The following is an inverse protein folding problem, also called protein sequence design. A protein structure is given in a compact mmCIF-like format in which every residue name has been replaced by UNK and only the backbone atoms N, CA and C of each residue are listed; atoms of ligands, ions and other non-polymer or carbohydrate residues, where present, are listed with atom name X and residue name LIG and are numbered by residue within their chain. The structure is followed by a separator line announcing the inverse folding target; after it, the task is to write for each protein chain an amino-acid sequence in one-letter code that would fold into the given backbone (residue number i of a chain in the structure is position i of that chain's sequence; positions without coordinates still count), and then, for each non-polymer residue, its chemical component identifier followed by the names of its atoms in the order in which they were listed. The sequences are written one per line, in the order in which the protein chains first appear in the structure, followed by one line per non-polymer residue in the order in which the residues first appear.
data_IF_045654751416
#
_entry.id   IF_045654751416
#
_cell.length_a   1.000
_cell.length_b   1.000
_cell.length_c   1.000
_cell.angle_alpha   90.00
_cell.angle_beta   90.00
_cell.angle_gamma   90.00
#
_symmetry.space_group_name_H-M   'P 1'
#
loop_
_entity.id
_entity.type
_entity.pdbx_description
1 polymer ?
#
# COMPACT_ATOMS: atom_id res chain seq x y z
N UNK A 1 9.02 23.14 -2.67
CA UNK A 1 10.05 22.42 -4.13
C UNK A 1 8.87 21.84 -4.52
N UNK A 2 8.18 21.73 -5.83
CA UNK A 2 7.70 20.85 -6.65
C UNK A 2 8.53 19.34 -6.93
N UNK A 3 9.04 18.69 -5.69
CA UNK A 3 9.19 17.64 -6.23
C UNK A 3 8.41 16.09 -6.62
N UNK A 4 9.17 15.53 -8.34
CA UNK A 4 8.31 14.88 -8.54
C UNK A 4 8.25 13.37 -7.90
N UNK A 5 6.77 12.68 -8.00
CA UNK A 5 6.82 10.99 -7.17
C UNK A 5 8.31 10.81 -7.62
N UNK A 6 8.80 9.78 -7.18
CA UNK A 6 9.71 8.67 -7.75
C UNK A 6 8.80 8.37 -8.86
N UNK A 7 9.52 7.80 -9.54
CA UNK A 7 9.12 6.46 -11.10
C UNK A 7 8.22 5.80 -10.84
N UNK A 8 7.07 5.20 -10.92
CA UNK A 8 6.14 4.47 -10.30
C UNK A 8 7.10 3.03 -10.92
N UNK A 9 6.63 1.99 -10.23
CA UNK A 9 6.82 0.58 -10.33
C UNK A 9 6.04 0.15 -11.38
N UNK A 10 4.97 0.41 -11.61
CA UNK A 10 3.95 0.27 -12.44
C UNK A 10 3.50 0.80 -13.65
N UNK A 11 3.39 0.41 -14.66
CA UNK A 11 2.98 1.21 -16.09
C UNK A 11 1.43 0.40 -16.52
N UNK A 12 0.53 0.98 -16.73
CA UNK A 12 -0.48 1.16 -17.44
C UNK A 12 -0.58 0.59 -18.59
N UNK A 13 -1.06 -0.77 -19.26
CA UNK A 13 -1.16 -1.29 -20.49
C UNK A 13 -1.73 -0.73 -21.61
N UNK A 14 -3.10 -0.07 -21.01
CA UNK A 14 -4.08 1.26 -21.94
C UNK A 14 -3.11 2.60 -22.16
N UNK A 15 -2.32 2.62 -22.73
CA UNK A 15 -1.60 3.70 -23.02
C UNK A 15 -2.64 4.85 -23.62
N UNK A 16 -3.18 5.41 -22.48
CA UNK A 16 -3.71 6.84 -22.42
C UNK A 16 -3.26 7.16 -21.46
N UNK A 17 -2.57 8.13 -21.34
CA UNK A 17 -1.90 8.63 -19.71
C UNK A 17 -2.91 8.97 -18.58
N UNK A 18 -2.90 8.21 -17.44
CA UNK A 18 -3.29 9.11 -16.46
C UNK A 18 -1.85 8.92 -15.12
N UNK A 19 -0.90 9.27 -15.75
CA UNK A 19 -0.32 9.66 -14.47
C UNK A 19 -0.54 10.96 -13.72
N UNK A 20 -0.46 10.55 -12.19
CA UNK A 20 0.16 11.73 -11.43
C UNK A 20 -1.02 12.84 -11.11
N UNK A 21 -2.36 12.73 -11.06
CA UNK A 21 -2.53 14.15 -10.57
C UNK A 21 -4.23 13.90 -9.66
N UNK A 22 -4.13 12.65 -9.42
CA UNK A 22 -5.30 13.02 -7.88
C UNK A 22 -5.17 12.92 -6.34
N UNK A 23 -4.22 12.71 -6.32
CA UNK A 23 -3.47 12.88 -4.99
C UNK A 23 -3.51 14.77 -4.43
N UNK A 24 -3.98 15.58 -5.92
CA UNK A 24 -3.55 16.99 -5.16
C UNK A 24 -5.22 17.29 -5.28
N UNK A 25 -6.18 16.16 -5.60
CA UNK A 25 -7.76 16.83 -5.86
C UNK A 25 -8.25 16.48 -4.06
N UNK A 26 -7.42 16.31 -3.37
CA UNK A 26 -7.87 16.24 -1.73
C UNK A 26 -7.72 17.85 -1.06
N UNK A 27 -7.48 18.51 -2.18
CA UNK A 27 -6.56 19.64 -1.55
C UNK A 27 -7.30 20.77 -1.41
N UNK A 28 -8.67 20.68 -1.53
CA UNK A 28 -9.72 21.62 -1.09
C UNK A 28 -10.63 21.11 0.11
N UNK A 29 -10.22 21.91 1.47
CA UNK A 29 -11.04 22.48 2.51
C UNK A 29 -11.77 21.96 3.09
N UNK A 30 -11.61 20.81 4.26
CA UNK A 30 -12.33 21.53 5.53
C UNK A 30 -11.61 20.88 6.99
N UNK A 31 -11.81 21.82 7.85
CA UNK A 31 -10.89 21.75 9.27
C UNK A 31 -11.39 21.64 10.21
N UNK A 32 -11.59 20.34 10.95
CA UNK A 32 -12.04 19.88 12.51
C UNK A 32 -13.46 19.07 11.67
N UNK A 33 -13.09 17.93 12.31
CA UNK A 33 -14.28 16.80 12.74
C UNK A 33 -14.59 16.52 11.39
N UNK A 34 -13.39 15.61 10.38
CA UNK A 34 -13.60 14.91 9.37
C UNK A 34 -13.81 13.06 9.91
N UNK A 35 -15.32 12.81 9.91
CA UNK A 35 -16.11 11.70 9.96
C UNK A 35 -15.09 11.10 8.40
N UNK A 36 -14.65 10.19 8.52
CA UNK A 36 -13.55 9.48 7.70
C UNK A 36 -15.00 8.67 6.78
N UNK A 37 -15.44 9.06 5.69
CA UNK A 37 -16.15 7.97 4.75
C UNK A 37 -15.25 7.64 4.13
N UNK A 38 -15.77 6.29 3.92
CA UNK A 38 -14.72 4.92 2.74
C UNK A 38 -13.86 5.31 1.77
N UNK A 39 -14.66 6.28 1.29
CA UNK A 39 -13.38 6.81 -0.15
C UNK A 39 -12.19 7.70 0.82
N UNK A 40 -12.51 8.52 1.22
CA UNK A 40 -10.74 9.06 2.02
C UNK A 40 -10.28 7.62 2.98
N UNK A 41 -10.85 7.16 3.74
CA UNK A 41 -9.97 5.84 4.02
C UNK A 41 -9.21 4.96 2.81
N UNK A 42 -9.75 4.92 1.94
CA UNK A 42 -9.38 4.11 1.05
C UNK A 42 -7.94 5.00 0.33
N UNK A 43 -8.23 6.76 -0.13
CA UNK A 43 -7.21 7.36 -0.89
C UNK A 43 -5.90 7.52 0.32
N UNK A 44 -6.25 7.47 1.92
CA UNK A 44 -5.10 7.92 3.00
C UNK A 44 -4.16 6.49 2.60
N UNK A 45 -4.88 4.83 2.91
CA UNK A 45 -4.14 3.64 2.48
C UNK A 45 -3.28 3.29 1.12
N UNK A 46 -3.97 4.57 -0.02
CA UNK A 46 -3.38 4.29 -1.13
C UNK A 46 -2.03 5.23 -0.96
N UNK A 47 -1.89 6.46 0.11
CA UNK A 47 -0.86 7.19 0.23
C UNK A 47 -0.04 6.53 1.10
N UNK A 48 -0.45 5.73 2.11
CA UNK A 48 0.39 5.11 3.06
C UNK A 48 1.32 3.81 2.46
N UNK A 49 0.78 3.55 1.27
CA UNK A 49 1.33 1.79 0.33
C UNK A 49 2.47 2.89 -0.36
N UNK A 50 2.32 3.81 -1.04
CA UNK A 50 3.16 4.49 -1.45
C UNK A 50 4.06 5.31 -1.13
N UNK A 51 4.27 5.69 0.39
CA UNK A 51 5.48 6.44 0.99
C UNK A 51 5.90 4.56 1.34
N UNK A 52 5.14 3.38 2.02
CA UNK A 52 5.95 2.41 2.33
C UNK A 52 6.34 2.03 1.03
N UNK A 53 5.95 1.50 -0.40
CA UNK A 53 6.86 1.72 -1.30
C UNK A 53 7.82 1.71 -1.86
N UNK A 54 7.74 3.24 -1.56
CA UNK A 54 9.09 4.51 -1.75
C UNK A 54 10.17 4.33 -0.84
N UNK A 55 9.60 4.42 0.60
CA UNK A 55 11.11 4.25 1.52
C UNK A 55 12.03 2.95 1.58
N UNK A 56 11.07 1.72 0.65
CA UNK A 56 11.85 -0.09 0.62
C UNK A 56 12.30 0.55 -1.01
N UNK A 57 12.40 1.37 -1.62
CA UNK A 57 13.68 1.24 -2.75
C UNK A 57 15.13 1.98 -2.39
N UNK A 58 15.85 1.72 -3.51
CA UNK A 58 17.01 2.11 -3.39
C UNK A 58 17.60 3.67 -3.38
N UNK A 59 17.96 4.07 -1.66
CA UNK A 59 17.65 5.74 -1.68
C UNK A 59 18.03 6.44 -2.80
N UNK A 60 17.45 7.83 -2.69
CA UNK A 60 18.05 8.91 -3.72
C UNK A 60 17.40 10.10 -3.14
N UNK A 61 18.32 11.37 -3.73
CA UNK A 61 18.42 12.53 -2.75
C UNK A 61 16.81 13.02 -3.26
N UNK A 62 16.18 12.65 -4.60
CA UNK A 62 14.74 12.92 -4.91
C UNK A 62 13.90 12.26 -4.15
N UNK A 63 14.22 10.68 -3.86
CA UNK A 63 12.92 10.25 -3.13
C UNK A 63 12.84 10.66 -1.78
N UNK A 64 14.12 11.28 -1.33
CA UNK A 64 14.05 11.39 -0.02
C UNK A 64 13.18 12.49 0.07
N UNK A 65 13.76 13.44 -0.71
CA UNK A 65 13.14 15.02 -0.86
C UNK A 65 11.65 14.66 -1.06
N UNK A 66 10.85 13.95 -1.42
CA UNK A 66 9.57 13.58 -1.90
C UNK A 66 8.96 13.09 -0.58
N UNK A 67 9.53 12.18 -0.36
CA UNK A 67 8.72 11.91 1.07
C UNK A 67 8.99 12.54 2.58
N UNK A 68 10.32 13.00 2.58
CA UNK A 68 10.16 14.56 3.43
C UNK A 68 9.03 15.34 3.14
N UNK A 69 8.78 15.87 1.74
CA UNK A 69 7.47 16.53 1.54
C UNK A 69 6.21 16.19 1.72
N UNK A 70 6.17 14.55 1.49
CA UNK A 70 4.96 14.29 1.71
C UNK A 70 4.73 14.12 3.25
N UNK A 71 5.68 13.95 4.12
CA UNK A 71 5.59 13.38 5.47
C UNK A 71 5.43 14.84 5.86
N UNK A 72 5.73 16.32 5.77
CA UNK A 72 5.48 17.44 6.39
C UNK A 72 3.83 17.33 5.99
N UNK A 73 3.60 17.31 4.45
CA UNK A 73 1.74 17.40 4.35
C UNK A 73 1.10 16.74 4.97
N UNK A 74 1.15 15.21 5.43
CA UNK A 74 0.80 14.33 6.06
C UNK A 74 0.46 14.86 7.82
N UNK A 75 1.51 15.67 8.71
CA UNK A 75 1.12 16.15 9.64
C UNK A 75 -0.05 16.53 9.94
N UNK A 76 -0.45 17.71 9.36
CA UNK A 76 -1.63 18.25 9.48
C UNK A 76 -2.85 17.40 9.38
N UNK A 77 -2.66 15.73 9.15
CA UNK A 77 -3.89 15.22 9.53
C UNK A 77 -3.88 14.20 10.48
N UNK A 78 -2.43 14.28 11.30
CA UNK A 78 -2.70 13.03 12.65
C UNK A 78 -3.75 13.12 13.73
N UNK A 79 -4.81 14.39 13.93
CA UNK A 79 -5.63 13.77 14.47
C UNK A 79 -6.83 13.35 14.34
N UNK A 80 -6.72 13.19 13.01
CA UNK A 80 -7.79 12.44 12.42
C UNK A 80 -7.25 11.05 12.16
N UNK A 81 -6.79 10.69 12.17
CA UNK A 81 -6.19 9.07 12.49
C UNK A 81 -5.57 8.37 13.80
N UNK A 82 -5.51 9.23 14.35
CA UNK A 82 -4.99 9.11 15.93
C UNK A 82 -5.65 7.95 16.65
N UNK A 83 -6.35 7.81 16.04
CA UNK A 83 -7.83 6.44 16.74
C UNK A 83 -7.44 5.36 16.02
N UNK A 84 -7.26 5.59 15.55
CA UNK A 84 -5.97 3.81 14.67
C UNK A 84 -5.10 3.61 15.11
N UNK A 85 -4.91 2.06 15.32
CA UNK A 85 -3.99 1.19 15.97
C UNK A 85 -2.66 1.29 15.79
N UNK A 86 -2.64 1.76 14.69
CA UNK A 86 -1.28 1.98 13.77
C UNK A 86 -0.51 3.17 13.76
N UNK A 87 -1.77 4.27 14.66
CA UNK A 87 -1.06 5.62 14.47
C UNK A 87 -0.02 5.80 15.40
N UNK A 88 0.76 4.98 16.23
CA UNK A 88 2.04 5.44 17.29
C UNK A 88 2.68 4.97 15.90
N UNK A 89 3.16 4.19 15.52
CA UNK A 89 4.27 3.80 14.45
C UNK A 89 3.99 4.64 13.44
N UNK A 90 2.99 5.02 12.78
CA UNK A 90 2.61 5.97 11.63
C UNK A 90 3.31 7.49 11.97
N UNK A 91 2.99 7.77 12.83
CA UNK A 91 3.37 9.53 13.91
C UNK A 91 5.02 9.09 13.75
N UNK A 92 5.60 7.92 14.36
CA UNK A 92 6.94 7.67 14.20
C UNK A 92 7.64 7.63 13.18
N UNK A 93 6.85 6.73 12.60
CA UNK A 93 7.80 7.00 10.39
C UNK A 93 7.56 8.51 10.21
N UNK A 94 6.47 9.24 10.08
CA UNK A 94 6.27 10.73 10.00
C UNK A 94 7.50 11.37 9.99
N UNK A 95 7.46 11.47 11.88
CA UNK A 95 8.70 12.17 12.31
C UNK A 95 10.41 11.81 11.77
N UNK A 96 10.41 10.80 11.26
CA UNK A 96 11.68 10.02 11.24
C UNK A 96 11.89 10.73 9.15
N UNK A 97 11.26 10.27 9.09
CA UNK A 97 11.01 10.93 6.83
C UNK A 97 11.26 12.39 7.05
N UNK A 98 10.69 13.21 7.95
CA UNK A 98 10.62 14.51 8.13
C UNK A 98 12.09 15.55 8.48
N UNK A 99 12.76 14.34 9.68
CA UNK A 99 13.94 14.31 9.67
C UNK A 99 15.16 14.42 8.82
N UNK A 100 14.72 13.63 7.99
CA UNK A 100 15.82 13.14 6.56
C UNK A 100 15.95 14.05 5.68
N UNK A 101 17.71 14.85 5.79
CA UNK A 101 18.38 15.71 4.78
C UNK A 101 19.10 14.82 3.47
N UNK A 102 19.00 16.01 2.45
CA UNK A 102 19.75 15.51 1.38
C UNK A 102 21.06 14.52 1.84
N UNK A 103 21.99 15.35 2.79
CA UNK A 103 23.22 15.05 3.20
C UNK A 103 23.18 13.61 3.63
N UNK A 104 21.81 12.69 4.02
CA UNK A 104 21.83 11.61 4.34
C UNK A 104 21.47 10.57 3.42
N UNK A 105 21.54 11.24 2.04
CA UNK A 105 21.71 9.83 1.16
C UNK A 105 22.88 8.61 0.94
N UNK A 106 24.05 9.58 1.50
CA UNK A 106 25.04 8.53 1.01
C UNK A 106 24.86 7.40 2.12
N UNK A 107 24.94 8.02 3.45
CA UNK A 107 24.89 7.03 4.41
C UNK A 107 23.87 6.03 4.64
N UNK A 108 22.31 6.78 3.91
CA UNK A 108 21.30 5.40 3.83
C UNK A 108 21.50 4.48 2.46
N UNK A 109 21.91 5.36 1.24
CA UNK A 109 22.81 4.68 0.48
C UNK A 109 23.49 3.12 0.83
N UNK A 110 24.46 3.24 1.84
CA UNK A 110 25.37 2.28 2.23
C UNK A 110 24.59 1.62 3.38
N UNK A 111 24.05 2.02 4.16
CA UNK A 111 22.87 1.39 4.64
C UNK A 111 22.26 0.16 4.00
N UNK A 112 21.71 0.83 2.90
CA UNK A 112 20.40 0.17 2.26
C UNK A 112 21.00 -1.26 1.45
N UNK A 113 22.52 -0.88 0.84
CA UNK A 113 23.14 -1.95 0.24
C UNK A 113 23.33 -2.86 1.23
N UNK A 114 23.94 -2.96 2.55
CA UNK A 114 24.53 -3.40 3.60
C UNK A 114 23.47 -4.58 3.74
N UNK A 115 22.09 -3.86 3.79
CA UNK A 115 20.99 -4.48 4.45
C UNK A 115 19.91 -5.31 3.59
N UNK A 116 19.96 -5.24 1.88
CA UNK A 116 19.09 -5.16 1.29
C UNK A 116 20.13 -6.20 0.15
N UNK A 117 21.19 -5.78 -0.30
CA UNK A 117 21.95 -6.02 -1.59
C UNK A 117 23.41 -7.01 -0.98
N UNK A 118 23.60 -7.11 0.13
CA UNK A 118 24.89 -8.04 0.83
C UNK A 118 26.21 -7.33 0.45
N UNK A 119 26.92 -6.53 1.21
CA UNK A 119 28.09 -5.73 0.52
C UNK A 119 28.52 -5.97 2.28
N UNK A 120 27.98 -6.48 3.35
CA UNK A 120 28.80 -6.51 5.01
C UNK A 120 28.79 -7.79 5.27
N UNK A 121 29.37 -8.24 6.66
CA UNK A 121 29.73 -9.94 6.78
C UNK A 121 28.20 -10.34 7.53
N UNK A 122 27.23 -9.25 7.64
CA UNK A 122 26.00 -9.85 7.83
C UNK A 122 25.28 -10.89 6.85
N UNK A 123 24.30 -11.32 6.91
CA UNK A 123 23.25 -12.26 5.61
C UNK A 123 22.72 -11.00 5.60
N UNK A 124 22.24 -11.09 4.25
CA UNK A 124 21.65 -9.80 3.44
C UNK A 124 20.43 -10.42 3.58
N UNK A 125 19.47 -9.34 4.23
CA UNK A 125 17.84 -9.19 4.32
C UNK A 125 17.42 -9.15 3.05
N UNK A 126 16.93 -10.00 1.92
CA UNK A 126 16.71 -9.78 1.03
C UNK A 126 15.09 -9.24 0.55
N UNK A 127 14.63 -8.53 -0.17
CA UNK A 127 13.65 -7.50 0.24
C UNK A 127 12.44 -8.43 -0.63
N UNK A 128 12.69 -9.82 -0.88
CA UNK A 128 11.49 -10.44 -1.79
C UNK A 128 10.86 -11.94 -1.31
N UNK A 129 9.53 -11.72 -1.94
CA UNK A 129 8.84 -12.72 -1.24
C UNK A 129 9.40 -14.31 -1.31
N UNK A 130 9.84 -14.74 -2.29
CA UNK A 130 10.18 -15.89 -2.81
C UNK A 130 11.55 -16.24 -1.46
N UNK A 131 12.25 -15.57 -1.24
CA UNK A 131 13.51 -15.57 -0.06
C UNK A 131 12.46 -16.48 1.03
N UNK A 132 11.56 -16.05 1.29
CA UNK A 132 10.50 -16.43 2.61
C UNK A 132 9.87 -17.77 2.33
N UNK A 133 9.22 -17.88 1.51
CA UNK A 133 8.00 -18.65 1.56
C UNK A 133 8.55 -19.71 0.29
N UNK A 134 9.36 -19.79 -0.04
CA UNK A 134 9.69 -20.41 -1.33
C UNK A 134 10.59 -21.54 -1.06
N UNK A 135 10.98 -22.45 -1.98
CA UNK A 135 11.93 -23.66 -1.60
C UNK A 135 12.17 -24.02 -3.26
N UNK A 136 13.63 -23.35 -3.54
CA UNK A 136 13.92 -24.33 -4.36
C UNK A 136 13.76 -23.86 -5.81
N UNK A 137 12.89 -25.06 -6.66
CA UNK A 137 11.61 -24.34 -7.87
C UNK A 137 10.92 -23.61 -7.56
N UNK A 138 9.95 -23.38 -6.56
CA UNK A 138 8.84 -22.46 -5.99
C UNK A 138 9.08 -21.31 -6.59
N UNK A 139 10.41 -20.58 -6.48
CA UNK A 139 10.88 -19.18 -7.19
C UNK A 139 9.72 -18.72 -8.13
N UNK A 140 10.32 -19.60 -9.28
CA UNK A 140 9.74 -18.98 -10.40
C UNK A 140 8.07 -19.24 -10.33
N UNK A 141 7.31 -20.37 -9.47
CA UNK A 141 6.13 -20.05 -9.97
C UNK A 141 5.64 -18.76 -9.08
N UNK A 142 6.14 -18.51 -7.89
CA UNK A 142 5.84 -17.02 -7.11
C UNK A 142 5.73 -15.92 -7.85
N UNK A 143 7.45 -16.02 -8.82
CA UNK A 143 7.46 -14.71 -9.64
C UNK A 143 6.22 -15.03 -10.57
N UNK A 144 5.73 -16.12 -11.35
CA UNK A 144 5.04 -15.98 -12.18
C UNK A 144 3.68 -15.59 -11.92
N UNK A 145 3.04 -16.33 -10.75
CA UNK A 145 1.82 -15.26 -10.12
C UNK A 145 1.71 -14.20 -10.10
N UNK A 146 2.72 -13.78 -9.43
CA UNK A 146 2.67 -12.14 -9.26
C UNK A 146 2.45 -11.40 -10.61
N UNK A 147 3.09 -11.67 -11.66
CA UNK A 147 3.55 -11.19 -13.38
C UNK A 147 1.53 -11.12 -13.55
N UNK A 148 1.33 -12.30 -13.07
CA UNK A 148 0.00 -12.65 -13.61
C UNK A 148 -1.31 -12.21 -12.71
N UNK A 149 -0.88 -12.15 -11.58
CA UNK A 149 -1.88 -11.10 -11.02
C UNK A 149 -1.65 -9.72 -10.89
N UNK A 150 -0.60 -9.10 -11.53
CA UNK A 150 -0.18 -7.35 -11.99
C UNK A 150 -0.83 -7.57 -13.33
N UNK A 151 -0.71 -8.07 -14.36
CA UNK A 151 -1.38 -8.09 -15.13
C UNK A 151 -2.98 -8.00 -15.78
N UNK A 152 -3.33 -9.04 -14.64
CA UNK A 152 -4.78 -9.18 -14.42
C UNK A 152 -5.98 -7.97 -14.32
N UNK A 153 -4.60 -6.85 -13.06
CA UNK A 153 -5.01 -5.72 -12.88
C UNK A 153 -5.18 -4.58 -13.96
N UNK A 154 -4.41 -4.73 -15.17
CA UNK A 154 -4.02 -4.24 -16.08
C UNK A 154 -2.87 -3.54 -16.26
N UNK A 155 -1.75 -3.71 -14.87
CA UNK A 155 -0.63 -3.67 -15.10
C UNK A 155 0.75 -4.28 -15.17
N UNK A 156 1.91 -3.39 -16.13
CA UNK A 156 3.19 -4.45 -15.92
C UNK A 156 4.14 -3.61 -15.22
N UNK A 157 5.45 -4.03 -15.29
CA UNK A 157 6.45 -3.81 -14.48
C UNK A 157 6.78 -2.64 -15.64
N UNK A 158 7.59 -0.95 -15.04
CA UNK A 158 8.03 -0.32 -15.57
C UNK A 158 9.25 -1.23 -16.41
N UNK A 159 9.68 -1.13 -17.69
CA UNK A 159 11.03 -1.45 -18.06
C UNK A 159 12.57 -0.90 -17.30
N UNK A 160 12.30 0.24 -16.79
CA UNK A 160 13.47 1.41 -16.13
C UNK A 160 13.49 0.51 -14.80
N UNK A 161 12.37 -0.12 -14.16
CA UNK A 161 12.48 -1.26 -12.99
C UNK A 161 13.34 -2.28 -12.90
N UNK A 162 14.60 -2.18 -12.14
CA UNK A 162 15.40 -3.36 -12.19
C UNK A 162 14.99 -4.35 -10.80
N UNK A 163 13.66 -4.63 -10.54
CA UNK A 163 13.46 -4.93 -9.20
C UNK A 163 12.24 -6.38 -10.03
N UNK A 164 12.74 -7.12 -9.25
CA UNK A 164 11.66 -8.18 -8.95
C UNK A 164 9.75 -8.22 -9.17
N UNK A 165 9.10 -9.05 -9.69
CA UNK A 165 7.58 -8.78 -9.20
C UNK A 165 7.63 -8.91 -8.27
N UNK A 166 8.06 -9.94 -7.19
CA UNK A 166 8.16 -10.00 -6.07
C UNK A 166 8.83 -9.25 -5.00
N UNK A 167 9.36 -8.17 -5.01
CA UNK A 167 10.04 -6.94 -4.57
C UNK A 167 9.02 -6.65 -3.76
N UNK A 168 9.37 -6.09 -2.38
CA UNK A 168 8.62 -5.57 -1.15
C UNK A 168 7.56 -4.28 -2.00
N UNK A 169 8.36 -3.38 -2.32
CA UNK A 169 8.03 -2.22 -2.94
C UNK A 169 7.24 -2.65 -3.48
N UNK A 170 7.10 -3.45 -4.78
CA UNK A 170 6.25 -3.72 -5.65
C UNK A 170 4.93 -3.91 -5.37
N UNK A 171 5.36 -4.85 -4.53
CA UNK A 171 3.80 -5.89 -3.59
C UNK A 171 3.15 -4.60 -3.16
N UNK A 172 3.84 -3.58 -2.06
CA UNK A 172 3.29 -2.62 -1.54
C UNK A 172 2.63 -1.67 -2.88
N UNK A 173 3.10 -1.54 -3.92
CA UNK A 173 2.55 -0.12 -4.88
C UNK A 173 1.23 -0.39 -5.34
N UNK A 174 1.51 -2.04 -5.86
CA UNK A 174 0.27 -2.79 -5.96
C UNK A 174 -0.44 -2.60 -5.32
N UNK A 175 -1.11 -2.77 -4.02
CA UNK A 175 -1.83 -2.73 -2.93
C UNK A 175 -2.24 -0.79 -3.24
N UNK A 176 -1.17 -0.06 -2.78
CA UNK A 176 -1.25 1.46 -3.42
C UNK A 176 -2.60 1.81 -4.38
N UNK A 177 -2.06 0.84 -5.63
CA UNK A 177 -3.30 0.78 -6.87
C UNK A 177 -4.21 0.78 -6.32
N UNK A 178 -4.57 -0.19 -5.79
CA UNK A 178 -6.18 -1.25 -5.66
C UNK A 178 -6.84 -0.38 -4.51
N UNK A 179 -6.17 0.36 -3.34
CA UNK A 179 -6.79 1.44 -2.99
C UNK A 179 -7.35 2.80 -3.52
N UNK A 180 -6.25 2.91 -4.47
CA UNK A 180 -6.56 4.46 -5.35
C UNK A 180 -7.58 3.85 -6.36
N UNK A 181 -8.17 2.48 -6.84
CA UNK A 181 -9.06 1.87 -7.65
C UNK A 181 -10.60 1.78 -6.44
N UNK A 182 -10.45 1.18 -5.63
CA UNK A 182 -11.27 1.91 -4.65
C UNK A 182 -11.81 3.18 -4.19
N UNK A 183 -10.86 3.87 -3.63
CA UNK A 183 -11.21 5.78 -3.66
C UNK A 183 -12.46 6.05 -4.81
N UNK A 184 -11.82 5.46 -5.79
CA UNK A 184 -12.45 6.21 -7.37
C UNK A 184 -13.54 5.37 -7.31
N UNK A 185 -13.79 4.14 -6.66
CA UNK A 185 -15.32 3.54 -6.90
C UNK A 185 -16.19 4.31 -6.11
N UNK A 186 -16.28 4.69 -5.19
CA UNK A 186 -16.31 5.28 -3.82
C UNK A 186 -16.88 6.45 -4.70
N UNK A 187 -15.82 7.45 -4.86
CA UNK A 187 -16.50 8.26 -5.51
C UNK A 187 -17.35 8.32 -6.44
N UNK A 188 -17.33 7.79 -7.48
CA UNK A 188 -18.06 7.52 -8.69
C UNK A 188 -19.22 6.85 -7.81
N UNK A 189 -19.45 6.63 -6.98
CA UNK A 189 -20.55 5.61 -6.47
C UNK A 189 -20.84 4.57 -7.11
N UNK A 190 -19.85 3.85 -8.26
CA UNK A 190 -19.59 2.33 -8.39
C UNK A 190 -18.96 1.44 -7.66
N UNK A 191 -19.82 0.96 -6.68
CA UNK A 191 -20.10 -0.01 -5.77
C UNK A 191 -19.47 -1.12 -5.51
N UNK A 192 -19.26 -1.91 -7.16
CA UNK A 192 -19.07 -3.05 -7.41
C UNK A 192 -17.46 -3.09 -7.67
N UNK A 193 -17.07 -1.74 -8.37
CA UNK A 193 -15.41 -1.39 -8.71
C UNK A 193 -14.72 -1.59 -6.97
N UNK A 194 -15.12 -0.55 -6.39
CA UNK A 194 -14.89 -0.42 -5.31
C UNK A 194 -14.73 -1.80 -4.23
N UNK A 195 -15.25 -2.33 -4.77
CA UNK A 195 -16.15 -3.99 -3.52
C UNK A 195 -15.09 -4.62 -4.35
N UNK A 196 -14.81 -5.36 -5.84
CA UNK A 196 -13.62 -5.90 -6.71
C UNK A 196 -12.45 -5.11 -5.84
N UNK A 197 -12.10 -4.21 -5.94
CA UNK A 197 -10.60 -3.68 -5.14
C UNK A 197 -10.23 -3.85 -3.62
N UNK A 198 -11.34 -3.90 -3.26
CA UNK A 198 -11.16 -4.33 -1.72
C UNK A 198 -11.07 -5.83 -1.33
N UNK A 199 -11.29 -6.43 -2.39
CA UNK A 199 -11.44 -8.14 -2.54
C UNK A 199 -10.03 -8.55 -2.91
N UNK A 200 -9.82 -7.63 -4.01
CA UNK A 200 -7.88 -8.07 -4.59
C UNK A 200 -7.39 -7.31 -3.37
N UNK A 201 -7.53 -6.99 -2.62
CA UNK A 201 -6.52 -5.84 -1.46
C UNK A 201 -6.68 -7.17 -0.27
N UNK A 202 -8.03 -7.48 -0.09
CA UNK A 202 -7.56 -8.66 1.22
C UNK A 202 -7.23 -10.17 0.45
N UNK A 203 -7.61 -10.52 -0.73
CA UNK A 203 -6.72 -11.29 -1.18
C UNK A 203 -5.08 -11.22 -1.15
N UNK A 204 -4.57 -10.49 -1.38
CA UNK A 204 -3.64 -10.35 -1.62
C UNK A 204 -2.48 -10.03 -0.40
N UNK A 205 -2.93 -9.27 0.45
CA UNK A 205 -2.33 -9.27 1.95
C UNK A 205 -2.76 -10.41 2.04
N UNK A 206 -3.60 -11.61 2.39
CA UNK A 206 -3.63 -12.92 2.87
C UNK A 206 -2.44 -13.39 2.07
N UNK A 207 -2.58 -13.43 0.80
CA UNK A 207 -1.55 -14.58 -0.04
C UNK A 207 -0.53 -14.40 0.00
N UNK A 208 -0.20 -13.21 0.12
CA UNK A 208 0.94 -12.20 -0.32
C UNK A 208 1.96 -11.74 0.64
N UNK A 209 1.91 -10.62 0.89
CA UNK A 209 2.62 -9.77 2.49
C UNK A 209 2.11 -9.91 3.69
N UNK A 210 1.32 -10.73 4.12
CA UNK A 210 0.57 -10.91 5.36
C UNK A 210 1.37 -12.75 5.48
N UNK A 211 2.39 -13.29 4.87
CA UNK A 211 3.00 -14.19 4.93
C UNK A 211 4.29 -13.77 5.30
N UNK A 212 4.91 -13.45 4.46
CA UNK A 212 6.59 -13.28 4.64
C UNK A 212 7.27 -12.07 5.33
N UNK A 213 5.85 -10.55 4.69
CA UNK A 213 6.40 -9.48 5.67
C UNK A 213 7.06 -9.11 7.23
N UNK A 214 6.62 -9.70 7.67
CA UNK A 214 6.52 -9.82 9.17
C UNK A 214 8.11 -10.52 9.66
N UNK A 215 8.49 -12.31 8.73
CA UNK A 215 9.87 -12.60 8.71
C UNK A 215 10.83 -11.57 8.73
N UNK A 216 10.60 -11.16 7.43
CA UNK A 216 11.60 -9.80 6.60
C UNK A 216 11.80 -8.76 7.75
N UNK A 217 10.60 -8.39 8.20
CA UNK A 217 10.73 -7.23 8.83
C UNK A 217 11.70 -7.30 10.26
N UNK A 218 11.31 -8.87 10.91
CA UNK A 218 12.11 -8.97 12.31
C UNK A 218 13.39 -9.08 11.61
N UNK A 219 14.16 -9.60 10.84
CA UNK A 219 15.11 -9.97 10.18
C UNK A 219 15.95 -8.39 9.92
N UNK A 220 15.11 -7.35 9.48
CA UNK A 220 15.81 -5.90 9.08
C UNK A 220 15.61 -5.49 10.32
N UNK A 221 15.17 -5.23 11.62
CA UNK A 221 14.98 -4.46 12.14
C UNK A 221 15.81 -5.36 13.52
N UNK A 222 16.37 -6.45 13.59
CA UNK A 222 17.52 -7.03 14.37
C UNK A 222 19.18 -6.89 13.99
N UNK A 223 19.01 -6.08 12.43
CA UNK A 223 20.23 -5.82 11.47
C UNK A 223 20.59 -4.58 11.41
N UNK A 224 19.23 -3.77 11.38
CA UNK A 224 19.50 -2.11 11.36
C UNK A 224 20.02 -1.70 12.11
N UNK A 225 21.22 -0.78 11.77
CA UNK A 225 21.87 0.57 13.03
C UNK A 225 21.16 2.10 12.65
N UNK A 226 20.45 2.30 11.56
CA UNK A 226 19.61 3.71 11.49
C UNK A 226 18.11 3.71 12.18
N UNK A 227 17.58 4.61 12.06
CA UNK A 227 16.07 4.55 12.58
C UNK A 227 15.49 4.38 11.63
N UNK A 228 15.48 4.71 10.18
CA UNK A 228 14.57 4.72 8.90
C UNK A 228 13.96 3.32 8.77
N UNK A 229 15.32 2.25 8.28
CA UNK A 229 14.12 1.20 8.00
C UNK A 229 13.75 0.38 9.46
N UNK A 230 14.11 0.73 10.42
CA UNK A 230 13.65 0.21 11.58
C UNK A 230 11.78 0.65 11.68
N UNK A 231 11.74 1.90 11.75
CA UNK A 231 10.77 2.55 11.54
C UNK A 231 9.89 2.24 10.96
N UNK A 232 9.84 2.87 9.20
CA UNK A 232 9.19 1.93 8.00
C UNK A 232 8.95 0.70 8.25
N UNK A 233 9.58 -0.41 8.69
CA UNK A 233 9.21 -1.50 9.04
C UNK A 233 8.34 -1.76 9.65
N UNK A 234 8.32 -1.15 11.06
CA UNK A 234 7.26 -1.26 12.23
C UNK A 234 5.95 -0.63 11.52
N UNK A 235 6.01 0.25 10.96
CA UNK A 235 5.04 1.42 10.39
C UNK A 235 3.98 0.19 9.71
N UNK A 236 5.28 -0.23 8.57
CA UNK A 236 4.42 -1.20 7.27
C UNK A 236 3.48 -2.57 7.72
N UNK A 237 4.19 -3.14 9.07
CA UNK A 237 3.69 -4.26 9.35
C UNK A 237 2.84 -4.30 10.74
N UNK A 238 2.16 -3.00 11.58
CA UNK A 238 1.29 -2.65 11.87
C UNK A 238 0.02 -2.19 10.80
N UNK A 239 0.44 -1.74 9.72
CA UNK A 239 -0.42 -1.02 8.71
C UNK A 239 -0.95 -2.26 7.60
N UNK A 240 -0.47 -3.51 7.91
CA UNK A 240 -1.12 -4.50 6.85
C UNK A 240 -1.44 -5.29 8.15
N UNK A 241 -1.28 -5.19 9.54
CA UNK A 241 -2.42 -6.42 10.55
C UNK A 241 -3.31 -5.86 10.49
N UNK A 242 -3.57 -4.04 10.55
CA UNK A 242 -4.75 -3.39 10.76
C UNK A 242 -5.83 -3.75 9.20
N UNK A 243 -4.88 -3.46 7.86
CA UNK A 243 -5.38 -2.83 7.12
C UNK A 243 -6.05 -4.32 6.53
N UNK A 244 -5.86 -5.43 6.84
CA UNK A 244 -6.21 -7.03 6.66
C UNK A 244 -7.22 -7.08 7.37
N UNK A 245 -7.56 -6.28 8.45
CA UNK A 245 -8.85 -6.37 9.17
C UNK A 245 -9.72 -5.18 8.76
N UNK A 246 -10.05 -4.37 8.26
CA UNK A 246 -10.41 -3.01 7.80
C UNK A 246 -11.16 -3.72 6.48
N UNK A 247 -10.44 -4.90 5.85
CA UNK A 247 -10.92 -4.97 4.25
C UNK A 247 -11.55 -6.45 4.22
N UNK A 248 -11.47 -7.11 5.88
CA UNK A 248 -12.33 -8.27 6.21
C UNK A 248 -13.75 -7.57 6.93
N UNK A 249 -13.90 -6.84 7.70
CA UNK A 249 -14.91 -5.78 8.25
C UNK A 249 -15.51 -5.51 7.34
N UNK A 250 -14.79 -4.59 6.02
CA UNK A 250 -15.86 -4.39 5.14
C UNK A 250 -16.25 -5.23 4.22
N UNK A 251 -15.53 -6.21 3.94
CA UNK A 251 -16.12 -7.05 2.81
C UNK A 251 -17.50 -7.96 3.68
N UNK A 252 -17.41 -8.04 5.32
CA UNK A 252 -18.09 -8.30 5.61
C UNK A 252 -19.40 -7.88 5.88
N UNK A 253 -19.95 -6.54 6.34
CA UNK A 253 -20.84 -5.81 6.54
C UNK A 253 -21.51 -5.60 4.70
N UNK A 254 -20.66 -5.43 4.24
CA UNK A 254 -21.49 -5.20 2.40
C UNK A 254 -21.83 -6.33 1.94
N UNK A 255 -21.41 -7.62 2.12
CA UNK A 255 -22.35 -8.87 1.87
C UNK A 255 -23.30 -8.97 2.40
N UNK A 256 -23.63 -8.26 3.90
CA UNK A 256 -24.53 -8.26 4.52
C UNK A 256 -25.53 -7.77 3.95
N UNK A 257 -25.26 -5.94 3.83
CA UNK A 257 -26.23 -5.47 3.23
C UNK A 257 -26.78 -5.29 1.79
N UNK A 258 -25.65 -6.34 0.96
CA UNK A 258 -26.88 -6.80 -0.44
C UNK A 258 -27.38 -8.14 -0.26
N UNK A 259 -27.37 -8.81 0.78
CA UNK A 259 -28.31 -9.97 0.86
C UNK A 259 -29.71 -9.32 1.70
N UNK A 260 -29.85 -8.49 2.50
CA UNK A 260 -30.57 -8.11 3.23
C UNK A 260 -31.12 -7.12 1.92
N UNK A 261 -30.49 -6.44 0.75
CA UNK A 261 -31.18 -5.47 -0.38
C UNK A 261 -31.63 -6.69 -1.10
N UNK A 262 -30.94 -8.00 -1.32
CA UNK A 262 -31.46 -8.95 -2.09
C UNK A 262 -32.89 -9.74 -1.31
N UNK A 263 -33.16 -9.85 -0.24
CA UNK A 263 -33.90 -10.29 0.60
C UNK A 263 -35.75 -9.52 0.29
N UNK A 264 -35.10 -7.64 0.54
CA UNK A 264 -36.08 -6.96 0.26
C UNK A 264 -36.80 -6.75 -1.09
N UNK A 265 -35.96 -6.59 -2.15
CA UNK A 265 -36.24 -7.17 -3.43
C UNK A 265 -37.14 -8.11 -3.76
N UNK A 266 -36.65 -9.46 -3.68
CA UNK A 266 -37.36 -10.77 -3.14
C UNK A 266 -38.64 -10.66 -2.76
N UNK A 267 -39.32 -10.58 -1.68
CA UNK A 267 -40.51 -10.27 -1.03
C UNK A 267 -41.65 -9.07 -1.69
N UNK A 268 -41.18 -8.19 -2.28
CA UNK A 268 -42.04 -7.13 -2.86
C UNK A 268 -42.14 -8.15 -4.53
N UNK A 269 -41.59 -9.08 -4.99
CA UNK A 269 -41.91 -9.51 -6.09
C UNK A 269 -42.81 -10.68 -5.93
N UNK A 270 -42.78 -11.45 -4.86
CA UNK A 270 -43.62 -12.27 -4.39
C UNK A 270 -45.21 -11.91 -4.02
N UNK A 271 -45.47 -10.61 -3.39
CA UNK A 271 -46.70 -9.78 -3.46
C UNK A 271 -47.35 -8.97 -4.57
N UNK A 272 -46.16 -8.97 -5.47
CA UNK A 272 -47.25 -8.38 -6.59
C UNK A 272 -47.68 -9.74 -6.99
N UNK A 273 -47.62 -10.86 -7.30
CA UNK A 273 -48.27 -12.36 -8.04
C UNK A 273 -49.29 -12.81 -7.47
N UNK A 274 -49.91 -12.33 -6.59
CA UNK A 274 -51.18 -12.90 -6.23
C UNK A 274 -52.21 -12.73 -6.82
N UNK A 275 -53.17 -13.86 -7.61
CA UNK A 275 -54.01 -13.22 -8.51
C UNK A 275 -55.08 -12.81 -7.70
N UNK A 276 -56.12 -11.99 -7.71
CA UNK A 276 -57.39 -11.64 -7.51
C UNK A 276 -58.28 -12.53 -8.07
#
# INVERSE_FOLDING_TARGET
MNTLPPAPTFVDQSSAGVTSTRARRARRGRRAEQVWDVAALADFRAVAYQIFAAALLPPTASRIGWLRSLAEELEQYHESVAELAFFGSWQQLLRTLRALAASDTRSLEEEYVRLFVGSGSDAPCYPYEAQYVASGHDVGWVISLLETTYRQAGLRLSPTLRESPDHVAVELEYLAFLCTQEAAGWEAKTTDVALRALGRQRAFLRLHLGKWFGAFAAQVCATTTGPLYNDVLLAVEEFIHHDQQLAELLGRQIRHLQADNEAANGDDNVRSERPQ
#
